data_IF_973242872691
#
_entry.id   IF_973242872691
#
_cell.length_a   1.000
_cell.length_b   1.000
_cell.length_c   1.000
_cell.angle_alpha   90.00
_cell.angle_beta   90.00
_cell.angle_gamma   90.00
#
_symmetry.space_group_name_H-M   'P 1'
#
loop_
_entity.id
_entity.type
_entity.pdbx_description
1 polymer ?
#
# COMPACT_ATOMS: atom_id res chain seq x y z
N UNK A 1 -8.25 -8.12 -16.76
CA UNK A 1 -9.49 -7.45 -16.85
C UNK A 1 -10.44 -8.78 -16.07
N UNK A 2 -10.50 -9.87 -16.48
CA UNK A 2 -11.59 -11.27 -16.11
C UNK A 2 -11.26 -10.75 -14.37
N UNK A 3 -9.96 -11.34 -14.12
CA UNK A 3 -9.55 -10.78 -12.75
C UNK A 3 -10.18 -9.83 -11.78
N UNK A 4 -10.15 -8.69 -12.30
CA UNK A 4 -10.79 -7.57 -11.23
C UNK A 4 -12.00 -7.88 -10.96
N UNK A 5 -12.94 -8.49 -12.62
CA UNK A 5 -14.78 -7.97 -12.76
C UNK A 5 -15.09 -9.27 -11.60
N UNK A 6 -13.93 -10.59 -11.36
CA UNK A 6 -14.62 -11.22 -10.55
C UNK A 6 -14.65 -10.79 -9.04
N UNK A 7 -14.30 -9.92 -8.60
CA UNK A 7 -14.37 -9.09 -7.12
C UNK A 7 -15.29 -8.60 -7.56
N UNK A 8 -16.19 -8.34 -8.02
CA UNK A 8 -17.26 -7.38 -8.47
C UNK A 8 -18.75 -8.25 -8.94
N UNK A 9 -19.34 -8.45 -7.53
CA UNK A 9 -20.23 -9.76 -7.79
C UNK A 9 -21.54 -8.70 -7.37
N UNK A 10 -22.87 -9.33 -7.38
CA UNK A 10 -23.97 -8.81 -7.21
C UNK A 10 -24.47 -8.78 -5.72
N UNK A 11 -23.61 -9.40 -5.20
CA UNK A 11 -23.12 -9.40 -3.57
C UNK A 11 -22.85 -8.38 -3.30
N UNK A 12 -21.44 -7.85 -4.12
CA UNK A 12 -20.90 -6.42 -3.45
C UNK A 12 -21.62 -5.27 -3.38
N UNK A 13 -21.85 -4.56 -2.30
CA UNK A 13 -21.95 -3.28 -1.98
C UNK A 13 -21.52 -2.27 -2.92
N UNK A 14 -21.45 -1.95 -3.79
CA UNK A 14 -21.19 -0.48 -4.81
C UNK A 14 -22.14 0.27 -4.67
N UNK A 15 -21.32 1.56 -4.17
CA UNK A 15 -21.45 2.88 -3.54
C UNK A 15 -21.32 3.85 -4.74
N UNK A 16 -20.51 3.56 -6.08
CA UNK A 16 -20.27 4.77 -6.67
C UNK A 16 -19.78 3.81 -8.01
N UNK A 17 -20.05 3.76 -8.99
CA UNK A 17 -19.35 3.08 -10.08
C UNK A 17 -19.74 4.26 -11.98
N UNK A 18 -18.23 4.42 -12.19
CA UNK A 18 -18.14 5.05 -13.39
C UNK A 18 -18.48 4.08 -14.76
N UNK A 19 -18.60 5.36 -15.75
CA UNK A 19 -18.96 4.56 -17.02
C UNK A 19 -17.64 4.36 -18.02
N UNK A 20 -17.86 3.51 -18.64
CA UNK A 20 -16.85 2.72 -19.59
C UNK A 20 -17.26 3.21 -21.12
N UNK A 21 -16.34 3.13 -21.96
CA UNK A 21 -16.83 3.36 -23.58
C UNK A 21 -17.82 2.10 -24.08
N UNK A 22 -18.17 2.18 -24.90
CA UNK A 22 -18.90 1.23 -25.56
C UNK A 22 -17.90 1.13 -26.79
N UNK A 23 -17.78 -0.67 -26.90
CA UNK A 23 -16.90 -1.27 -27.96
C UNK A 23 -15.67 -2.43 -27.43
N UNK A 24 -14.77 -2.67 -28.18
CA UNK A 24 -13.55 -3.50 -28.25
C UNK A 24 -12.78 -2.84 -26.53
N UNK A 25 -12.46 -3.75 -25.92
CA UNK A 25 -11.15 -3.55 -25.11
C UNK A 25 -11.65 -4.33 -23.71
N UNK A 26 -10.37 -3.87 -22.92
CA UNK A 26 -10.72 -4.46 -21.58
C UNK A 26 -10.99 -3.20 -20.35
N UNK A 27 -11.80 -2.53 -20.83
CA UNK A 27 -12.62 -1.66 -20.19
C UNK A 27 -13.24 -1.73 -18.45
N UNK A 28 -12.79 -1.58 -17.80
CA UNK A 28 -12.87 -1.58 -16.15
C UNK A 28 -13.62 -0.12 -15.69
N UNK A 29 -14.72 -0.12 -15.53
CA UNK A 29 -15.30 0.99 -14.52
C UNK A 29 -14.34 1.53 -13.08
N UNK A 30 -13.91 2.72 -12.99
CA UNK A 30 -13.94 2.96 -11.83
C UNK A 30 -14.75 2.30 -10.81
N UNK A 31 -14.58 2.01 -9.94
CA UNK A 31 -15.42 1.45 -8.77
C UNK A 31 -15.14 1.53 -7.25
N UNK A 32 -16.39 2.05 -6.38
CA UNK A 32 -15.87 2.18 -5.15
C UNK A 32 -16.82 1.36 -4.92
N UNK A 33 -16.70 0.74 -3.53
CA UNK A 33 -17.37 -0.60 -2.90
C UNK A 33 -16.84 0.08 -1.54
N UNK A 34 -18.23 -0.51 -0.43
CA UNK A 34 -18.30 -0.97 1.18
C UNK A 34 -18.42 -1.96 1.45
N UNK A 35 -16.72 -3.20 1.52
CA UNK A 35 -17.24 -3.85 2.09
C UNK A 35 -18.00 -4.25 3.41
N UNK A 36 -18.72 -4.78 3.96
CA UNK A 36 -19.19 -4.88 5.41
C UNK A 36 -18.49 -5.89 6.45
N UNK A 37 -17.77 -6.59 5.82
CA UNK A 37 -16.71 -7.64 6.72
C UNK A 37 -15.44 -7.44 6.35
N UNK A 38 -14.34 -7.10 7.04
CA UNK A 38 -12.71 -6.75 7.00
C UNK A 38 -12.22 -8.25 6.38
N UNK A 39 -12.82 -9.15 6.63
CA UNK A 39 -12.27 -10.51 5.61
C UNK A 39 -12.49 -10.56 4.27
N UNK A 40 -13.06 -9.48 3.73
CA UNK A 40 -14.27 -9.87 2.45
C UNK A 40 -12.93 -9.33 1.46
N UNK A 41 -12.58 -10.50 0.19
CA UNK A 41 -11.61 -10.35 -0.75
C UNK A 41 -11.14 -9.13 -1.23
N UNK A 42 -12.25 -8.06 -1.20
CA UNK A 42 -12.34 -7.08 -1.43
C UNK A 42 -11.53 -5.36 -0.42
N UNK A 43 -11.10 -6.44 0.63
CA UNK A 43 -10.57 -5.85 1.90
C UNK A 43 -8.78 -6.65 1.95
N UNK A 44 -8.68 -7.44 1.42
CA UNK A 44 -7.71 -8.20 1.98
C UNK A 44 -6.66 -8.67 0.48
N UNK A 45 -7.82 -8.50 -0.49
CA UNK A 45 -6.67 -9.23 -1.62
C UNK A 45 -6.15 -8.07 -2.56
N UNK A 46 -5.16 -8.03 -3.06
CA UNK A 46 -4.93 -6.95 -3.88
C UNK A 46 -5.79 -6.78 -5.60
N UNK A 47 -6.48 -6.06 -5.50
CA UNK A 47 -7.36 -6.07 -6.83
C UNK A 47 -6.80 -5.89 -8.44
N UNK A 48 -5.85 -5.34 -8.41
CA UNK A 48 -4.83 -4.87 -9.09
C UNK A 48 -5.89 -4.37 -10.12
N UNK A 49 -6.94 -3.40 -10.09
CA UNK A 49 -7.66 -2.75 -10.94
C UNK A 49 -8.32 -1.33 -10.41
N UNK A 50 -9.13 -0.78 -11.10
CA UNK A 50 -9.44 0.83 -10.58
C UNK A 50 -10.75 0.50 -9.87
N UNK A 51 -10.45 -0.47 -8.67
CA UNK A 51 -11.25 -0.37 -7.48
C UNK A 51 -10.60 0.14 -6.09
N UNK A 52 -11.78 0.87 -5.69
CA UNK A 52 -11.31 1.29 -4.27
C UNK A 52 -12.56 1.06 -3.18
N UNK A 53 -11.59 0.00 -2.38
CA UNK A 53 -12.45 -0.35 -0.93
C UNK A 53 -12.46 0.53 0.08
N UNK A 54 -14.14 0.68 0.88
CA UNK A 54 -13.99 2.10 1.97
C UNK A 54 -14.93 1.40 2.90
N UNK A 55 -13.93 1.69 4.20
CA UNK A 55 -14.24 0.87 5.51
C UNK A 55 -14.05 1.75 6.53
N UNK A 56 -15.44 2.52 7.37
CA UNK A 56 -15.49 3.37 8.33
C UNK A 56 -14.49 2.42 9.43
N UNK A 57 -14.08 3.16 10.29
CA UNK A 57 -12.93 3.16 11.60
C UNK A 57 -14.13 3.95 12.69
N UNK A 58 -13.96 3.42 14.01
CA UNK A 58 -14.63 4.02 15.27
C UNK A 58 -13.81 5.32 15.85
N UNK A 59 -12.04 4.65 15.81
CA UNK A 59 -11.32 5.39 16.48
C UNK A 59 -9.81 5.24 15.93
N UNK A 60 -9.02 6.13 16.38
CA UNK A 60 -7.65 5.90 16.06
C UNK A 60 -7.07 4.47 16.28
N UNK A 61 -7.43 3.82 17.32
CA UNK A 61 -6.42 2.69 17.32
C UNK A 61 -7.07 1.57 16.42
N UNK A 62 -8.57 1.42 16.33
CA UNK A 62 -9.19 0.80 15.39
C UNK A 62 -8.71 0.97 13.75
N UNK A 63 -8.74 2.30 13.41
CA UNK A 63 -8.08 2.74 12.07
C UNK A 63 -7.06 1.75 11.83
N UNK A 64 -5.83 2.11 13.08
CA UNK A 64 -4.90 1.35 12.96
C UNK A 64 -4.48 -0.45 12.97
N UNK A 65 -5.54 -0.75 13.45
CA UNK A 65 -5.78 -2.18 13.36
C UNK A 65 -6.31 -2.35 11.92
N UNK A 66 -7.20 -2.06 11.34
CA UNK A 66 -7.73 -2.19 9.61
C UNK A 66 -6.58 -1.98 9.06
N UNK A 67 -6.05 -0.82 9.22
CA UNK A 67 -5.01 -0.77 8.14
C UNK A 67 -3.56 -1.56 8.34
N UNK A 68 -3.60 -2.20 9.37
CA UNK A 68 -2.84 -3.30 9.47
C UNK A 68 -3.16 -4.67 9.12
N UNK A 69 -4.28 -4.93 9.54
CA UNK A 69 -5.11 -6.38 9.08
C UNK A 69 -4.53 -7.37 7.89
N UNK A 70 -3.94 -6.18 6.79
CA UNK A 70 -3.80 -7.23 5.49
C UNK A 70 -2.36 -7.31 5.28
N UNK A 71 -1.97 -8.53 4.64
CA UNK A 71 -1.16 -8.84 4.33
C UNK A 71 -0.10 -8.14 3.73
N UNK A 72 -0.55 -6.66 3.27
CA UNK A 72 0.54 -5.95 2.48
C UNK A 72 0.93 -4.46 3.46
N UNK A 73 1.44 -3.53 2.90
CA UNK A 73 2.12 -2.93 3.79
C UNK A 73 2.69 -1.57 3.29
N UNK A 74 2.69 -1.52 1.50
CA UNK A 74 3.37 -0.89 0.89
C UNK A 74 3.56 0.52 0.92
N UNK A 75 2.53 0.87 1.00
CA UNK A 75 2.52 2.82 0.55
C UNK A 75 1.36 3.35 1.01
N UNK A 76 1.05 4.43 2.02
CA UNK A 76 -0.53 4.67 2.82
C UNK A 76 -0.17 6.47 2.82
N UNK A 77 -1.31 7.23 3.33
CA UNK A 77 -1.37 8.41 3.39
C UNK A 77 -2.33 8.66 4.59
N UNK A 78 -2.27 9.54 5.26
CA UNK A 78 -2.24 9.88 6.35
C UNK A 78 -3.21 11.38 6.48
N UNK A 79 -4.15 11.53 6.70
CA UNK A 79 -5.00 13.20 6.47
C UNK A 79 -5.29 13.49 8.07
N UNK A 80 -4.98 14.63 8.52
CA UNK A 80 -5.15 14.63 10.07
C UNK A 80 -4.85 16.22 10.03
N UNK A 81 -5.31 17.13 11.31
CA UNK A 81 -4.92 18.36 11.38
C UNK A 81 -4.02 18.57 12.60
N UNK A 82 -4.05 16.80 13.37
CA UNK A 82 -3.31 17.03 14.57
C UNK A 82 -1.82 16.49 14.43
N UNK A 83 -0.74 16.91 14.28
CA UNK A 83 0.51 16.57 13.84
C UNK A 83 1.26 15.17 15.38
N UNK A 84 0.46 15.11 16.17
CA UNK A 84 1.01 13.97 17.06
C UNK A 84 -0.09 12.85 16.90
N UNK A 85 -1.01 12.76 16.49
CA UNK A 85 -2.16 11.99 16.07
C UNK A 85 -1.28 11.66 14.63
N UNK A 86 -0.98 12.34 13.45
CA UNK A 86 0.22 11.64 12.26
C UNK A 86 1.08 11.00 12.88
N UNK A 87 2.41 11.32 13.63
CA UNK A 87 3.07 10.48 14.10
C UNK A 87 2.86 9.35 14.87
N UNK A 88 1.92 9.64 15.94
CA UNK A 88 1.42 7.72 16.21
C UNK A 88 1.29 6.84 15.50
N UNK A 89 0.32 7.61 14.32
CA UNK A 89 -0.73 6.32 13.31
C UNK A 89 0.46 5.90 12.17
N UNK A 90 1.20 6.88 11.97
CA UNK A 90 2.64 6.80 10.95
C UNK A 90 3.50 5.56 11.89
N UNK A 91 3.42 6.18 13.11
CA UNK A 91 4.83 4.88 13.79
C UNK A 91 3.98 3.56 14.31
N UNK A 92 2.54 3.55 14.08
CA UNK A 92 1.81 2.02 14.33
C UNK A 92 1.67 1.28 12.81
N UNK A 93 1.83 2.30 12.34
CA UNK A 93 0.72 1.77 10.65
C UNK A 93 2.38 0.96 10.03
N UNK A 94 2.34 -0.51 10.18
CA UNK A 94 3.15 -1.00 9.16
C UNK A 94 2.76 -1.21 7.27
N UNK A 95 3.53 0.01 7.13
CA UNK A 95 3.77 0.23 5.48
C UNK A 95 4.99 1.12 5.69
N UNK A 96 5.61 0.92 4.45
CA UNK A 96 7.06 1.21 4.23
C UNK A 96 6.99 2.27 3.58
N UNK A 97 5.85 2.91 3.21
CA UNK A 97 5.59 4.63 2.73
C UNK A 97 4.67 5.59 3.36
N UNK A 98 4.89 5.97 4.14
CA UNK A 98 3.48 7.10 4.72
C UNK A 98 3.86 8.50 4.27
N UNK A 99 2.37 9.07 3.84
CA UNK A 99 2.51 10.40 3.46
C UNK A 99 1.63 11.18 4.55
N UNK A 100 1.53 12.54 4.67
CA UNK A 100 0.79 12.94 5.74
C UNK A 100 -0.19 14.14 4.72
N UNK A 101 -1.17 14.56 5.11
CA UNK A 101 -1.87 15.38 4.45
C UNK A 101 -1.59 15.54 2.88
N UNK A 102 -1.13 14.47 2.10
CA UNK A 102 -0.46 14.26 0.87
C UNK A 102 -0.70 12.94 0.26
N UNK A 103 -0.84 12.49 -0.63
CA UNK A 103 -0.83 11.50 -1.81
C UNK A 103 0.47 11.61 -2.79
N UNK A 104 1.11 10.55 -2.68
CA UNK A 104 2.53 9.67 -3.67
C UNK A 104 3.62 10.64 -2.68
N UNK A 105 4.29 9.51 -1.68
CA UNK A 105 5.77 10.02 -0.75
C UNK A 105 6.69 9.43 -1.50
N UNK A 106 6.64 9.11 -2.70
CA UNK A 106 7.92 8.41 -4.00
C UNK A 106 8.78 9.34 -4.19
N UNK A 107 10.29 9.51 -3.70
CA UNK A 107 11.00 10.66 -4.33
C UNK A 107 12.16 9.90 -4.10
N UNK A 108 13.01 9.90 -5.21
CA UNK A 108 14.53 9.67 -5.50
C UNK A 108 15.15 9.51 -4.56
N UNK A 109 15.44 10.74 -3.44
CA UNK A 109 15.94 10.56 -2.52
C UNK A 109 15.97 10.55 -1.46
N UNK A 110 14.51 9.65 -1.46
CA UNK A 110 14.02 9.08 0.05
C UNK A 110 13.77 7.17 -0.26
N UNK A 111 14.20 6.27 0.64
CA UNK A 111 13.89 4.88 0.83
C UNK A 111 12.33 4.67 0.43
N UNK A 112 12.34 4.03 -0.99
CA UNK A 112 10.73 3.47 -0.89
C UNK A 112 11.17 1.85 -0.84
N UNK A 113 10.41 1.39 -0.57
CA UNK A 113 9.91 -0.27 -0.67
C UNK A 113 9.03 -0.58 0.65
N UNK A 114 8.36 -2.07 0.49
CA UNK A 114 6.97 -2.68 1.18
C UNK A 114 7.53 -3.15 2.60
N UNK A 115 6.66 -3.37 3.36
CA UNK A 115 6.44 -3.98 4.83
C UNK A 115 5.69 -5.54 4.54
N UNK A 116 5.73 -6.56 4.92
CA UNK A 116 4.92 -7.91 4.76
C UNK A 116 5.37 -8.33 3.26
N UNK A 117 4.01 -8.76 2.31
CA UNK A 117 4.10 -9.59 0.90
C UNK A 117 4.06 -8.38 -0.04
N UNK A 118 4.34 -7.01 0.64
CA UNK A 118 4.71 -6.18 -0.49
C UNK A 118 6.41 -5.90 -1.15
N UNK A 119 7.09 -6.57 -0.40
CA UNK A 119 8.28 -7.05 -0.37
C UNK A 119 9.76 -6.81 0.71
N UNK A 120 10.65 -7.14 0.04
CA UNK A 120 12.07 -7.01 1.19
C UNK A 120 12.47 -6.07 0.37
N UNK A 121 13.87 -5.12 1.23
CA UNK A 121 15.12 -4.07 0.72
C UNK A 121 13.66 -3.02 0.26
N UNK A 122 14.60 -2.24 0.07
CA UNK A 122 14.54 -0.80 0.00
C UNK A 122 15.23 0.12 -1.82
N UNK A 123 14.81 0.56 -2.31
CA UNK A 123 15.19 1.45 -3.67
C UNK A 123 14.66 2.51 -3.32
N UNK A 124 15.80 3.21 -4.08
CA UNK A 124 15.96 4.99 -4.14
C UNK A 124 16.45 4.91 -2.80
N UNK A 125 16.84 6.58 -2.48
CA UNK A 125 17.75 7.31 -1.36
C UNK A 125 19.17 6.97 -1.38
N UNK A 126 19.80 7.04 -0.14
CA UNK A 126 21.49 7.58 -0.51
C UNK A 126 21.74 5.51 -0.40
N UNK A 127 21.07 4.86 0.73
CA UNK A 127 21.32 3.22 0.48
C UNK A 127 20.91 2.62 -0.75
N UNK A 128 20.27 2.68 -1.41
CA UNK A 128 19.81 2.36 -2.52
C UNK A 128 21.04 1.16 -3.15
N UNK A 129 22.17 1.49 -3.29
CA UNK A 129 23.49 1.03 -3.51
C UNK A 129 23.64 -0.13 -3.13
N UNK A 130 23.80 0.09 -1.43
CA UNK A 130 24.50 -1.32 -1.02
C UNK A 130 23.56 -2.56 -1.09
N UNK A 131 22.31 -2.18 -2.02
CA UNK A 131 21.74 -3.27 -2.75
C UNK A 131 22.13 -3.96 -4.01
N UNK A 132 23.11 -3.30 -4.70
CA UNK A 132 23.82 -3.80 -5.74
C UNK A 132 25.30 -3.78 -5.37
N UNK A 133 26.06 -3.85 -4.39
CA UNK A 133 26.95 -3.94 -3.85
C UNK A 133 27.39 -4.79 -2.53
N UNK A 134 28.24 -5.73 -2.52
CA UNK A 134 28.93 -6.79 -1.78
C UNK A 134 30.20 -6.41 -0.88
N UNK A 135 30.47 -6.58 0.26
CA UNK A 135 31.16 -5.87 0.79
C UNK A 135 32.47 -7.48 0.96
N UNK A 136 33.45 -6.71 0.69
CA UNK A 136 34.65 -7.95 0.88
C UNK A 136 35.74 -7.74 1.93
N UNK A 137 36.30 -8.14 2.62
CA UNK A 137 37.76 -8.35 3.62
C UNK A 137 38.35 -8.80 2.61
N UNK A 138 39.63 -7.84 2.72
CA UNK A 138 41.12 -8.36 2.32
C UNK A 138 42.14 -8.16 3.52
N UNK A 139 42.75 -9.27 4.17
CA UNK A 139 43.87 -9.25 5.04
C UNK A 139 44.71 -9.33 4.18
N UNK A 140 45.81 -8.51 4.45
CA UNK A 140 47.88 -8.92 3.77
C UNK A 140 48.47 -8.83 5.18
N UNK A 141 48.87 -10.09 5.59
CA UNK A 141 50.30 -9.87 6.55
C UNK A 141 51.32 -9.78 5.76
N UNK A 142 51.92 -8.72 6.47
CA UNK A 142 53.32 -8.21 6.03
C UNK A 142 54.34 -8.54 7.06
N UNK A 143 54.22 -9.56 7.96
CA UNK A 143 54.84 -10.42 9.07
C UNK A 143 55.33 -11.71 8.08
N UNK A 144 56.40 -11.60 7.75
CA UNK A 144 57.10 -13.11 6.98
C UNK A 144 58.25 -13.40 8.01
#
# INVERSE_FOLDING_TARGET
>A
HATVSSFITDATNVVIQGQVPSGPGYWSPATVVMPSDENDPLMTDEVFGPVVSVMAFDDEADAIRLTNATDYGLSGSIWTRDVGRAFRVARATESGNLSVNSHSSVRYWTPFGGFKKSGLGRELGPDALHAFTEVKNVFISTEG
#
